data_IF_114432720735
#
_entry.id   IF_114432720735
#
_cell.length_a   1.000
_cell.length_b   1.000
_cell.length_c   1.000
_cell.angle_alpha   90.00
_cell.angle_beta   90.00
_cell.angle_gamma   90.00
#
_symmetry.space_group_name_H-M   'P 1'
#
loop_
_entity.id
_entity.type
_entity.pdbx_description
1 polymer ?
#
# COMPACT_ATOMS: atom_id res chain seq x y z
N UNK A 1 18.67 6.18 7.73
CA UNK A 1 17.22 5.97 7.05
C UNK A 1 17.48 4.91 6.48
N UNK A 2 16.86 3.69 6.04
CA UNK A 2 16.89 2.94 5.17
C UNK A 2 15.83 2.68 4.51
N UNK A 3 16.17 2.36 3.55
CA UNK A 3 15.68 2.04 2.33
C UNK A 3 14.99 1.07 1.76
N UNK A 4 13.70 0.91 1.22
CA UNK A 4 13.12 -0.23 0.78
C UNK A 4 12.77 -0.39 -1.05
N UNK A 5 12.85 -1.47 -1.22
CA UNK A 5 12.32 -1.35 -2.71
C UNK A 5 10.99 -1.78 -3.25
N UNK A 6 10.25 -1.25 -3.47
CA UNK A 6 8.83 -1.24 -4.09
C UNK A 6 9.35 -2.25 -5.37
N UNK A 7 8.99 -3.55 -5.21
CA UNK A 7 8.65 -4.66 -6.24
C UNK A 7 8.13 -4.73 -7.69
N UNK A 8 7.03 -3.33 -7.34
CA UNK A 8 6.52 -3.27 -8.90
C UNK A 8 7.81 -2.59 -9.90
N UNK A 9 8.84 -2.24 -9.37
CA UNK A 9 9.47 -1.69 -10.03
C UNK A 9 10.31 -2.79 -10.65
N UNK A 10 10.02 -4.35 -10.13
CA UNK A 10 11.15 -5.04 -11.06
C UNK A 10 10.05 -6.00 -11.17
N UNK A 11 8.42 -5.67 -11.47
CA UNK A 11 7.51 -6.80 -11.23
C UNK A 11 7.78 -7.85 -12.42
N UNK A 12 8.55 -7.47 -13.32
CA UNK A 12 8.76 -8.47 -14.97
C UNK A 12 9.40 -9.62 -14.12
N UNK A 13 10.74 -9.51 -13.24
CA UNK A 13 11.03 -10.35 -12.61
C UNK A 13 10.44 -11.10 -11.18
N UNK A 14 9.70 -10.48 -10.40
CA UNK A 14 8.69 -10.86 -9.38
C UNK A 14 7.99 -11.55 -10.00
N UNK A 15 6.95 -11.41 -10.85
CA UNK A 15 6.17 -12.48 -11.57
C UNK A 15 6.71 -14.01 -11.97
N UNK A 16 7.96 -14.05 -12.60
CA UNK A 16 8.81 -15.31 -13.20
C UNK A 16 9.02 -15.96 -11.73
N UNK A 17 10.03 -15.04 -11.35
CA UNK A 17 10.91 -15.66 -10.22
C UNK A 17 11.04 -14.50 -8.73
N UNK A 18 10.12 -15.04 -7.87
CA UNK A 18 9.99 -13.95 -7.08
C UNK A 18 10.85 -14.41 -5.67
N UNK A 19 11.51 -15.51 -5.74
CA UNK A 19 12.71 -15.84 -4.88
C UNK A 19 13.92 -15.44 -5.43
N UNK A 20 14.15 -15.42 -6.81
CA UNK A 20 15.31 -14.68 -6.73
C UNK A 20 15.18 -13.49 -6.97
N UNK A 21 14.30 -12.71 -7.53
CA UNK A 21 14.34 -11.15 -6.95
C UNK A 21 14.55 -10.81 -6.13
N UNK A 22 13.76 -11.38 -4.52
CA UNK A 22 14.29 -11.21 -3.22
C UNK A 22 15.57 -11.08 -3.04
N UNK A 23 16.40 -12.44 -3.59
CA UNK A 23 17.82 -12.40 -3.28
C UNK A 23 18.69 -11.54 -4.00
N UNK A 24 17.96 -10.79 -5.01
CA UNK A 24 19.20 -9.96 -5.69
C UNK A 24 18.69 -8.49 -5.50
N UNK A 25 17.62 -8.55 -4.64
CA UNK A 25 17.16 -7.01 -3.81
C UNK A 25 18.17 -7.32 -2.70
N UNK A 26 18.29 -8.37 -2.03
CA UNK A 26 19.16 -8.38 -0.64
C UNK A 26 20.68 -8.27 -1.28
N UNK A 27 21.12 -8.56 -2.50
CA UNK A 27 22.79 -8.60 -2.93
C UNK A 27 22.78 -7.30 -2.98
N UNK A 28 21.78 -6.60 -3.39
CA UNK A 28 21.71 -5.07 -3.84
C UNK A 28 22.23 -4.30 -2.67
N UNK A 29 21.71 -4.74 -0.96
CA UNK A 29 22.23 -3.88 0.01
C UNK A 29 20.59 -3.49 0.52
N UNK A 30 19.18 -3.69 -0.02
CA UNK A 30 18.56 -3.17 0.86
C UNK A 30 17.88 -4.47 1.34
N UNK A 31 16.91 -3.46 2.52
CA UNK A 31 16.90 -4.77 4.01
C UNK A 31 15.42 -4.41 4.01
N UNK A 32 14.79 -3.79 2.88
CA UNK A 32 13.16 -4.28 3.12
C UNK A 32 13.01 -4.05 1.79
N UNK A 33 11.27 -4.69 1.35
CA UNK A 33 10.66 -4.97 0.40
C UNK A 33 9.32 -4.33 0.61
N UNK A 34 8.64 -3.36 -0.48
CA UNK A 34 7.42 -3.39 -0.36
C UNK A 34 6.55 -4.27 -1.58
N UNK A 35 6.08 -5.32 -1.06
CA UNK A 35 5.18 -6.18 -2.35
C UNK A 35 4.10 -5.78 -2.78
N UNK A 36 3.91 -5.88 -4.30
CA UNK A 36 2.98 -5.55 -5.36
C UNK A 36 2.28 -7.03 -5.80
N UNK A 37 1.88 -7.68 -4.72
CA UNK A 37 1.12 -8.70 -5.35
C UNK A 37 1.94 -10.03 -4.46
N UNK A 38 1.29 -11.34 -4.50
CA UNK A 38 2.43 -11.97 -4.40
C UNK A 38 2.61 -13.21 -5.20
N UNK A 39 1.95 -13.41 -6.07
CA UNK A 39 1.97 -14.44 -7.65
C UNK A 39 1.63 -15.99 -7.15
N UNK A 40 0.63 -15.84 -6.02
CA UNK A 40 0.04 -17.27 -5.51
C UNK A 40 1.10 -17.89 -4.62
N UNK A 41 2.12 -17.31 -4.07
CA UNK A 41 3.24 -17.41 -3.00
C UNK A 41 2.06 -17.59 -1.79
N UNK A 42 2.39 -18.80 -1.13
CA UNK A 42 2.29 -19.02 0.62
C UNK A 42 2.74 -17.68 1.13
N UNK A 43 2.12 -17.90 2.37
CA UNK A 43 2.72 -17.07 3.47
C UNK A 43 4.20 -17.39 4.01
N UNK A 44 4.17 -18.86 4.11
CA UNK A 44 5.03 -19.52 4.55
C UNK A 44 6.50 -19.16 3.54
N UNK A 45 5.95 -19.66 2.31
CA UNK A 45 6.78 -19.50 1.60
C UNK A 45 8.03 -18.08 1.55
N UNK A 46 7.41 -17.15 1.52
CA UNK A 46 7.31 -15.30 1.23
C UNK A 46 8.48 -15.03 2.77
N UNK A 47 7.48 -15.67 3.90
CA UNK A 47 8.50 -15.33 5.41
C UNK A 47 9.83 -16.44 5.24
N UNK A 48 9.91 -17.45 4.56
CA UNK A 48 10.81 -18.34 4.51
C UNK A 48 11.88 -17.40 3.59
N UNK A 49 11.86 -16.95 2.95
CA UNK A 49 12.78 -16.56 1.84
C UNK A 49 13.13 -15.09 2.24
N UNK A 50 12.22 -14.13 3.01
CA UNK A 50 12.26 -13.02 3.53
C UNK A 50 13.64 -13.59 4.57
N UNK A 51 13.47 -14.18 5.17
CA UNK A 51 14.40 -15.04 6.83
C UNK A 51 15.73 -15.26 6.26
N UNK A 52 15.73 -16.09 4.98
CA UNK A 52 16.31 -16.34 4.31
C UNK A 52 17.68 -15.41 3.82
N UNK A 53 16.79 -14.20 3.28
CA UNK A 53 17.60 -12.76 2.47
C UNK A 53 18.09 -11.88 3.89
N UNK A 54 17.26 -12.00 4.68
CA UNK A 54 17.49 -10.59 5.41
C UNK A 54 16.67 -9.94 5.34
N UNK A 55 15.84 -9.94 5.26
CA UNK A 55 14.97 -8.55 4.09
C UNK A 55 13.62 -8.74 5.22
N UNK A 56 12.70 -7.34 5.20
CA UNK A 56 11.40 -7.75 5.84
C UNK A 56 10.59 -6.51 4.93
N UNK A 57 9.13 -7.09 5.02
CA UNK A 57 8.50 -6.57 4.77
C UNK A 57 8.18 -4.92 4.90
N UNK A 58 8.19 -4.28 4.64
CA UNK A 58 7.64 -3.07 4.97
C UNK A 58 6.60 -2.10 4.47
N UNK A 59 5.90 -2.72 3.31
CA UNK A 59 4.51 -2.73 3.18
C UNK A 59 4.03 -3.69 2.13
N UNK A 60 2.81 -4.14 1.78
CA UNK A 60 2.24 -4.51 0.51
C UNK A 60 1.01 -3.80 0.63
N UNK A 61 1.17 -3.55 -1.55
CA UNK A 61 -0.07 -2.76 -2.05
C UNK A 61 -1.01 -4.00 -2.08
N UNK A 62 -2.22 -4.03 -1.46
CA UNK A 62 -3.45 -4.99 -1.21
C UNK A 62 -4.77 -4.13 -1.95
N UNK A 63 -5.09 -4.49 -2.76
CA UNK A 63 -6.33 -3.96 -3.30
C UNK A 63 -8.00 -3.69 -2.16
N UNK A 64 -8.43 -2.59 -2.37
CA UNK A 64 -9.54 -2.44 -1.56
C UNK A 64 -10.53 -4.05 -1.28
N UNK A 65 -10.34 -5.23 -3.07
CA UNK A 65 -11.21 -6.11 -3.34
C UNK A 65 -10.92 -7.35 -1.98
N UNK A 66 -9.41 -7.41 -1.84
CA UNK A 66 -9.16 -7.76 -1.00
C UNK A 66 -9.52 -8.02 0.70
N UNK A 67 -9.52 -6.81 1.01
CA UNK A 67 -10.23 -6.69 2.42
C UNK A 67 -11.74 -6.23 2.85
N UNK A 68 -12.50 -7.30 2.11
CA UNK A 68 -14.06 -7.13 1.87
C UNK A 68 -14.49 -8.55 2.26
N UNK A 69 -15.50 -9.03 2.72
CA UNK A 69 -15.90 -9.99 3.32
C UNK A 69 -15.22 -11.16 3.82
N UNK A 70 -15.10 -12.21 3.39
CA UNK A 70 -14.55 -13.55 3.86
C UNK A 70 -12.83 -13.65 3.36
N UNK A 71 -12.27 -12.52 2.79
CA UNK A 71 -11.33 -12.26 2.49
C UNK A 71 -10.55 -11.48 3.64
N UNK A 72 -11.14 -10.74 3.84
CA UNK A 72 -9.91 -9.80 5.05
C UNK A 72 -9.46 -10.54 6.04
N UNK A 73 -10.16 -11.34 7.11
CA UNK A 73 -9.44 -12.47 7.95
C UNK A 73 -8.00 -12.97 7.10
N UNK A 74 -8.23 -13.92 5.76
CA UNK A 74 -7.11 -14.46 5.43
C UNK A 74 -6.02 -13.16 5.12
N UNK A 75 -6.31 -12.09 4.27
CA UNK A 75 -5.62 -10.89 4.45
C UNK A 75 -4.87 -10.68 5.72
N UNK A 76 -5.79 -10.48 6.88
CA UNK A 76 -4.84 -10.28 8.25
C UNK A 76 -4.15 -11.55 8.52
N UNK A 77 -4.44 -12.55 8.08
CA UNK A 77 -3.71 -13.81 8.78
C UNK A 77 -2.26 -14.01 7.94
N UNK A 78 -2.37 -13.63 6.71
CA UNK A 78 -1.09 -13.63 5.66
C UNK A 78 -0.24 -12.74 6.07
N UNK A 79 -0.54 -11.45 6.30
CA UNK A 79 0.36 -10.14 6.30
C UNK A 79 0.88 -10.41 7.55
N UNK A 80 0.10 -11.23 8.63
CA UNK A 80 1.15 -11.19 10.22
C UNK A 80 2.06 -12.17 10.04
N UNK A 81 1.18 -13.18 9.19
CA UNK A 81 2.57 -14.43 9.33
C UNK A 81 3.74 -13.87 8.28
N UNK A 82 3.72 -13.16 7.54
CA UNK A 82 4.60 -12.52 6.99
C UNK A 82 5.49 -11.00 7.69
N UNK A 83 4.56 -11.12 8.88
CA UNK A 83 5.29 -10.01 9.62
C UNK A 83 5.40 -8.34 9.01
N UNK A 84 4.19 -8.19 8.21
CA UNK A 84 4.29 -6.89 7.28
C UNK A 84 3.02 -6.26 8.55
N UNK A 85 3.37 -4.97 8.82
CA UNK A 85 2.35 -4.37 9.80
C UNK A 85 1.34 -2.87 8.64
N UNK A 86 1.97 -2.86 7.65
CA UNK A 86 1.58 -2.09 6.58
C UNK A 86 1.04 -2.67 5.25
N UNK A 87 0.02 -2.06 5.29
CA UNK A 87 -1.16 -2.33 4.22
C UNK A 87 -1.69 -1.27 3.18
N UNK A 88 -1.66 -1.58 2.24
CA UNK A 88 -1.83 -0.14 1.25
C UNK A 88 -2.50 -0.35 -0.11
N UNK A 89 -3.44 0.59 0.16
CA UNK A 89 -4.31 0.47 -1.08
C UNK A 89 -3.89 1.22 -2.09
N UNK A 90 -3.32 0.06 -3.44
CA UNK A 90 -2.50 1.00 -4.30
C UNK A 90 -3.31 1.89 -5.34
N UNK A 91 -4.31 1.93 -5.62
CA UNK A 91 -5.01 2.47 -6.92
C UNK A 91 -6.58 2.03 -5.88
N UNK A 92 -7.61 2.85 -6.44
CA UNK A 92 -9.01 3.09 -6.77
C UNK A 92 -9.71 3.51 -7.85
N UNK A 93 -10.40 3.44 -8.41
CA UNK A 93 -11.46 4.19 -9.34
C UNK A 93 -12.28 5.12 -8.63
N UNK A 94 -12.68 6.31 -8.65
CA UNK A 94 -13.39 7.33 -8.04
C UNK A 94 -13.72 8.58 -9.12
N UNK A 95 -14.64 7.90 -10.05
CA UNK A 95 -15.00 8.81 -11.27
C UNK A 95 -16.29 9.48 -10.49
N UNK A 96 -17.04 8.77 -9.49
CA UNK A 96 -18.16 9.66 -9.14
C UNK A 96 -18.42 9.93 -7.53
N UNK A 97 -18.71 10.93 -6.68
CA UNK A 97 -18.82 11.24 -5.64
C UNK A 97 -19.55 9.96 -4.51
N UNK A 98 -20.28 9.44 -5.56
CA UNK A 98 -21.06 7.70 -5.00
C UNK A 98 -19.43 6.84 -4.89
N UNK A 99 -19.01 6.54 -5.55
CA UNK A 99 -17.16 5.75 -5.73
C UNK A 99 -16.67 6.05 -4.52
N UNK A 100 -16.65 7.39 -4.67
CA UNK A 100 -15.53 7.78 -3.05
C UNK A 100 -16.66 7.66 -1.97
N UNK A 101 -17.77 8.01 -1.62
CA UNK A 101 -18.48 7.07 -0.41
C UNK A 101 -18.43 6.22 -0.21
N UNK A 102 -18.21 5.02 -0.86
CA UNK A 102 -18.50 3.90 -0.90
C UNK A 102 -17.22 3.21 -0.44
N UNK A 103 -16.18 4.33 -1.06
CA UNK A 103 -14.62 3.73 -0.73
C UNK A 103 -14.53 4.29 1.08
N UNK A 104 -14.91 5.26 1.03
CA UNK A 104 -14.98 5.49 3.00
C UNK A 104 -15.86 5.21 3.66
N UNK A 105 -16.63 4.56 3.07
CA UNK A 105 -17.48 3.34 4.15
C UNK A 105 -16.61 2.07 4.02
N UNK A 106 -16.25 1.55 3.38
CA UNK A 106 -15.78 0.10 3.23
C UNK A 106 -13.61 0.51 4.00
N UNK A 107 -12.90 1.38 4.09
CA UNK A 107 -11.99 1.98 5.10
C UNK A 107 -12.63 2.12 6.28
N UNK A 108 -13.73 2.48 6.64
CA UNK A 108 -14.14 2.57 7.92
C UNK A 108 -14.56 1.44 8.72
N UNK A 109 -14.94 0.50 7.65
CA UNK A 109 -15.86 -0.70 8.24
C UNK A 109 -14.73 -1.60 8.67
N UNK A 110 -13.31 -1.60 7.65
CA UNK A 110 -12.16 -2.97 7.66
C UNK A 110 -10.82 -2.27 9.31
N UNK A 111 -10.68 -0.68 9.02
CA UNK A 111 -9.67 -0.13 9.68
C UNK A 111 -9.91 -0.83 10.71
N UNK A 112 -10.67 -0.86 11.73
CA UNK A 112 -11.04 -0.85 13.45
C UNK A 112 -10.45 -2.97 12.91
N UNK A 113 -10.66 -3.68 12.47
CA UNK A 113 -10.20 -5.42 12.57
C UNK A 113 -8.85 -4.98 12.02
N UNK A 114 -8.72 -4.79 11.04
CA UNK A 114 -6.95 -4.41 11.00
C UNK A 114 -6.04 -3.49 11.91
N UNK A 115 -6.80 -2.73 12.95
CA UNK A 115 -5.81 -2.16 14.10
C UNK A 115 -5.69 -3.43 14.70
N UNK A 116 -7.16 -3.63 14.98
CA UNK A 116 -6.72 -5.04 16.10
C UNK A 116 -5.71 -6.19 15.80
N UNK A 117 -5.56 -6.16 14.59
CA UNK A 117 -4.68 -7.23 14.02
C UNK A 117 -3.08 -6.68 14.19
N UNK A 118 -2.92 -5.49 14.71
CA UNK A 118 -1.55 -4.53 14.18
C UNK A 118 -1.33 -4.39 13.09
N UNK A 119 -2.16 -4.43 11.89
CA UNK A 119 -2.16 -3.85 10.72
C UNK A 119 -2.86 -2.45 10.52
N UNK A 120 -1.79 -1.49 10.08
CA UNK A 120 -2.05 -0.35 9.73
C UNK A 120 -2.40 -0.45 7.70
N UNK A 121 -3.68 0.59 7.66
CA UNK A 121 -4.13 1.00 6.48
C UNK A 121 -3.39 1.88 5.93
N UNK A 122 -2.83 1.89 4.76
CA UNK A 122 -2.94 3.29 4.34
C UNK A 122 -3.31 3.02 2.63
N UNK A 123 -3.31 4.96 2.22
CA UNK A 123 -3.57 4.96 0.36
C UNK A 123 -2.52 5.46 0.30
N UNK A 124 -2.20 4.64 -0.96
CA UNK A 124 -0.86 5.52 -2.32
C UNK A 124 -1.90 6.00 -3.26
N UNK A 125 -1.48 7.41 -3.49
CA UNK A 125 -1.67 8.34 -4.46
C UNK A 125 -0.85 8.04 -5.81
N UNK A 126 -2.11 8.25 -7.22
CA UNK A 126 -1.38 8.57 -8.36
C UNK A 126 -1.74 10.15 -8.14
N UNK A 127 -1.72 10.30 -10.18
CA UNK A 127 -1.84 11.90 -10.33
C UNK A 127 -4.20 12.35 -10.49
N UNK A 128 -4.64 11.27 -10.94
CA UNK A 128 -5.41 11.27 -11.05
C UNK A 128 -6.15 11.85 -9.92
N UNK A 129 -6.11 11.48 -8.71
CA UNK A 129 -6.30 11.50 -7.19
C UNK A 129 -6.47 13.24 -7.10
N UNK A 130 -5.43 14.38 -7.66
CA UNK A 130 -5.18 15.56 -7.33
C UNK A 130 -6.06 16.10 -8.50
N UNK A 131 -6.95 15.31 -9.31
CA UNK A 131 -7.87 16.20 -10.17
C UNK A 131 -9.37 15.98 -10.07
N UNK A 132 -9.57 16.98 -10.68
CA UNK A 132 -11.37 16.88 -10.51
C UNK A 132 -12.23 15.71 -10.71
N UNK A 133 -12.99 14.61 -9.85
CA UNK A 133 -13.63 13.91 -10.40
C UNK A 133 -14.92 14.54 -11.60
N UNK A 134 -16.32 13.23 -12.15
CA UNK A 134 -16.93 14.24 -12.55
C UNK A 134 -17.93 14.91 -11.74
N UNK A 135 -18.18 14.89 -10.59
CA UNK A 135 -18.73 15.96 -9.63
C UNK A 135 -17.65 16.74 -9.47
N UNK A 136 -16.47 17.05 -9.75
CA UNK A 136 -15.66 18.22 -9.14
C UNK A 136 -15.02 18.19 -8.24
N UNK A 137 -14.56 17.20 -7.19
CA UNK A 137 -14.47 16.79 -6.56
C UNK A 137 -12.75 16.29 -6.90
N UNK A 138 -11.79 16.67 -5.86
CA UNK A 138 -10.57 16.16 -5.45
C UNK A 138 -10.51 14.89 -5.00
N UNK A 139 -9.92 14.46 -5.04
CA UNK A 139 -10.14 12.89 -4.55
C UNK A 139 -9.36 12.69 -3.64
N UNK A 140 -7.67 13.19 -3.58
CA UNK A 140 -7.24 13.15 -2.25
C UNK A 140 -7.44 13.79 -1.23
N UNK A 141 -8.46 15.08 -1.15
CA UNK A 141 -8.72 16.07 -0.32
C UNK A 141 -9.99 15.25 0.13
N UNK A 142 -10.92 14.72 -0.64
CA UNK A 142 -11.65 13.84 0.37
C UNK A 142 -11.26 12.87 1.07
N UNK A 143 -10.45 11.93 0.61
CA UNK A 143 -9.70 10.71 1.49
C UNK A 143 -8.72 11.28 2.57
N UNK A 144 -8.46 12.32 2.51
CA UNK A 144 -7.68 13.27 4.01
C UNK A 144 -8.89 13.64 4.94
N UNK A 145 -9.54 14.30 3.83
CA UNK A 145 -10.90 15.10 5.07
C UNK A 145 -11.37 14.07 5.82
N UNK A 146 -12.03 13.12 5.27
CA UNK A 146 -12.89 11.59 5.70
C UNK A 146 -12.41 10.50 5.98
N UNK A 147 -11.39 10.06 5.84
CA UNK A 147 -10.75 8.79 6.37
C UNK A 147 -9.49 9.20 7.39
N UNK A 148 -9.13 7.97 8.31
CA UNK A 148 -7.75 7.89 8.82
C UNK A 148 -7.21 7.29 8.74
N UNK A 149 -7.09 7.04 7.39
CA UNK A 149 -5.75 6.34 6.22
C UNK A 149 -5.00 6.74 6.98
N UNK A 150 -3.51 6.10 7.35
CA UNK A 150 -2.14 6.23 6.64
C UNK A 150 -1.79 6.96 5.66
N UNK A 151 -0.84 7.69 5.00
CA UNK A 151 -0.69 8.17 4.06
C UNK A 151 1.02 7.32 3.33
N UNK A 152 1.08 7.01 2.02
CA UNK A 152 1.91 6.82 1.43
C UNK A 152 1.88 7.73 0.31
N UNK A 153 2.88 8.54 0.39
CA UNK A 153 2.69 9.61 -0.87
C UNK A 153 4.02 9.40 -1.36
N UNK A 154 3.74 8.85 -2.88
CA UNK A 154 3.88 8.91 -4.51
C UNK A 154 5.03 10.59 -4.65
N UNK A 155 5.27 10.41 -4.48
CA UNK A 155 6.36 12.17 -4.46
C UNK A 155 6.56 12.32 -6.12
N UNK A 156 6.45 11.49 -6.84
CA UNK A 156 6.40 11.04 -8.06
C UNK A 156 4.99 11.69 -8.92
N UNK A 157 4.11 10.98 -8.92
CA UNK A 157 3.08 11.30 -8.80
C UNK A 157 2.72 12.82 -8.03
N UNK A 158 2.25 12.96 -7.29
CA UNK A 158 2.46 14.57 -6.59
C UNK A 158 3.16 15.42 -7.57
N UNK A 159 4.07 15.20 -7.83
CA UNK A 159 5.09 16.34 -8.28
C UNK A 159 4.62 16.15 -9.82
N UNK A 160 4.14 15.31 -10.17
CA UNK A 160 3.56 14.88 -12.16
C UNK A 160 1.94 15.70 -12.52
N UNK A 161 1.19 15.72 -11.14
CA UNK A 161 -0.17 16.33 -10.61
C UNK A 161 0.17 17.93 -9.97
N UNK A 162 1.38 18.61 -10.62
CA UNK A 162 1.38 20.20 -10.04
C UNK A 162 1.44 20.52 -8.68
N UNK A 163 2.08 19.15 -7.84
CA UNK A 163 1.30 19.08 -6.20
C UNK A 163 3.29 19.79 -5.93
N UNK A 164 3.53 20.24 -5.05
CA UNK A 164 4.56 20.12 -4.11
C UNK A 164 4.83 19.12 -3.18
N UNK A 165 5.74 17.77 -3.27
CA UNK A 165 5.77 16.54 -2.43
C UNK A 165 6.57 17.21 -1.18
N UNK A 166 6.91 17.73 -0.88
CA UNK A 166 7.86 18.40 0.02
C UNK A 166 6.34 19.17 1.15
N UNK A 167 5.90 19.76 1.00
CA UNK A 167 4.86 20.70 1.04
C UNK A 167 3.91 19.41 2.07
N UNK A 168 3.16 18.95 0.60
CA UNK A 168 2.84 18.02 1.61
C UNK A 168 2.48 16.78 2.68
N UNK A 169 4.08 16.39 2.28
CA UNK A 169 4.71 15.94 3.49
C UNK A 169 4.84 16.18 4.70
N UNK A 170 5.50 17.70 5.23
CA UNK A 170 5.25 18.62 6.18
C UNK A 170 3.49 18.88 6.70
N UNK A 171 2.90 19.29 5.71
CA UNK A 171 1.40 19.02 5.76
C UNK A 171 0.83 18.27 6.53
N UNK A 172 1.07 17.09 6.36
CA UNK A 172 0.03 15.92 6.45
C UNK A 172 1.63 14.66 6.89
N UNK A 173 2.35 15.02 7.86
CA UNK A 173 3.45 14.28 8.50
C UNK A 173 2.71 13.17 9.79
N UNK A 174 2.01 13.81 10.34
CA UNK A 174 1.01 12.95 11.15
C UNK A 174 0.23 12.01 10.80
N UNK A 175 0.33 11.68 9.53
CA UNK A 175 0.10 10.63 8.69
C UNK A 175 0.58 10.01 7.74
N UNK A 176 2.03 10.32 8.08
CA UNK A 176 3.22 9.77 6.81
C UNK A 176 4.14 8.68 8.10
N UNK A 177 3.40 7.84 8.56
CA UNK A 177 4.49 7.23 9.58
C UNK A 177 6.17 6.59 9.31
#
# INVERSE_FOLDING_TARGET
MEYGLQLFSVRDVTEQDMEGALRQVAEMGYRSVEFAGFFGHSAQEIKGWLDKYGLTASGTHTGMSELTGDKLQATIAYHQAIGCRNLIVPYESFATKGEIDAFIQRVQQVQSQLNAAGITLHYHNHDHEFKPNEDGQIIYDEIVARTNVALEIDTYWAYAAGKDPVQMMETLKARVP
#
